data_IF_473748990722
#
_entry.id   IF_473748990722
#
_cell.length_a   1.000
_cell.length_b   1.000
_cell.length_c   1.000
_cell.angle_alpha   90.00
_cell.angle_beta   90.00
_cell.angle_gamma   90.00
#
_symmetry.space_group_name_H-M   'P 1'
#
loop_
_entity.id
_entity.type
_entity.pdbx_description
1 polymer ?
#
# COMPACT_ATOMS: atom_id res chain seq x y z
N UNK A 1 3.01 17.66 13.64
CA UNK A 1 2.27 16.54 13.48
C UNK A 1 2.91 15.67 13.33
N UNK A 2 2.53 14.23 13.55
CA UNK A 2 1.97 12.74 13.30
C UNK A 2 1.26 11.91 12.97
N UNK A 3 0.46 11.36 12.08
CA UNK A 3 -0.38 10.98 11.73
C UNK A 3 -0.26 9.54 12.09
N UNK A 4 -0.83 8.68 12.76
CA UNK A 4 -0.71 7.31 12.69
C UNK A 4 -1.27 6.06 11.74
N UNK A 5 -2.37 7.00 10.92
CA UNK A 5 -3.05 6.00 10.29
C UNK A 5 -2.84 7.13 8.36
N UNK A 6 -2.41 6.41 7.80
CA UNK A 6 -1.59 7.10 6.27
C UNK A 6 -2.87 7.42 5.75
N UNK A 7 -4.35 7.11 5.58
CA UNK A 7 -5.40 7.75 5.24
C UNK A 7 -5.21 8.92 6.17
N UNK A 8 -5.44 9.34 7.68
CA UNK A 8 -5.16 10.48 7.90
C UNK A 8 -4.78 11.20 7.88
N UNK A 9 -3.06 10.97 7.20
CA UNK A 9 -1.77 12.00 6.92
C UNK A 9 -2.58 12.34 5.19
N UNK A 10 -3.40 11.89 4.43
CA UNK A 10 -3.68 11.79 3.09
C UNK A 10 -4.83 12.97 3.17
N UNK A 11 -6.01 13.09 4.50
CA UNK A 11 -6.89 14.20 4.51
C UNK A 11 -6.37 15.07 5.36
N UNK A 12 -5.39 15.35 6.25
CA UNK A 12 -5.01 16.19 6.66
C UNK A 12 -4.12 17.34 5.63
N UNK A 13 -3.09 16.69 4.26
CA UNK A 13 -2.87 17.11 3.11
C UNK A 13 -4.08 17.33 2.36
N UNK A 14 -5.14 16.76 2.23
CA UNK A 14 -6.12 17.57 1.75
C UNK A 14 -7.02 18.74 2.18
N UNK A 15 -6.64 19.03 3.51
CA UNK A 15 -6.61 20.11 3.93
C UNK A 15 -6.06 21.06 4.14
N UNK A 16 -5.18 21.27 3.18
CA UNK A 16 -4.04 22.45 2.82
C UNK A 16 -2.83 22.49 4.44
N UNK A 17 -2.74 21.02 5.53
CA UNK A 17 -1.97 21.45 6.70
C UNK A 17 -0.48 20.64 6.01
N UNK A 18 -0.20 20.27 4.86
CA UNK A 18 1.28 20.36 4.94
C UNK A 18 1.58 19.31 3.64
N UNK A 19 2.43 18.27 3.66
CA UNK A 19 2.96 17.14 2.49
C UNK A 19 3.40 16.10 3.42
N UNK A 20 2.87 15.10 2.72
CA UNK A 20 3.10 13.50 3.44
C UNK A 20 3.87 12.86 2.23
N UNK A 21 4.15 11.50 2.69
CA UNK A 21 4.89 10.98 1.82
C UNK A 21 3.93 9.35 1.95
N UNK A 22 3.59 9.02 0.80
CA UNK A 22 3.08 7.95 0.58
C UNK A 22 3.83 6.80 0.16
N UNK A 23 3.29 5.07 0.51
CA UNK A 23 3.49 4.00 -0.73
C UNK A 23 2.69 4.35 -1.94
N UNK A 24 3.15 3.80 -2.87
CA UNK A 24 2.65 3.61 -4.44
C UNK A 24 1.18 2.91 -4.53
N UNK A 25 1.38 1.57 -3.16
CA UNK A 25 0.14 1.05 -3.20
C UNK A 25 -0.96 1.50 -2.28
N UNK A 26 -0.70 2.88 -2.00
CA UNK A 26 -1.81 3.25 -1.04
C UNK A 26 -2.53 4.83 -2.01
N UNK A 27 -1.89 5.15 -3.25
CA UNK A 27 -1.53 6.28 -4.31
C UNK A 27 -3.03 5.91 -4.80
N UNK A 28 -3.87 4.76 -5.13
CA UNK A 28 -4.77 4.62 -5.81
C UNK A 28 -6.09 5.46 -4.96
N UNK A 29 -5.93 5.47 -3.77
CA UNK A 29 -7.46 6.21 -2.72
C UNK A 29 -6.45 7.25 -2.30
N UNK A 30 -6.14 8.19 -3.04
CA UNK A 30 -5.63 9.42 -2.42
C UNK A 30 -7.29 10.44 -2.44
N UNK A 31 -7.59 11.16 -1.83
CA UNK A 31 -8.67 12.23 -1.62
C UNK A 31 -8.16 13.28 -3.00
N UNK A 32 -9.75 14.08 -3.13
CA UNK A 32 -9.96 14.52 -4.08
C UNK A 32 -8.98 15.87 -3.96
N UNK A 33 -8.46 16.30 -4.72
CA UNK A 33 -7.64 17.68 -4.20
C UNK A 33 -6.05 17.47 -3.94
N UNK A 34 -5.42 16.29 -3.94
CA UNK A 34 -4.27 15.81 -3.55
C UNK A 34 -3.22 15.35 -4.59
N UNK A 35 -2.45 15.89 -4.71
CA UNK A 35 -1.75 15.80 -6.11
C UNK A 35 -0.79 15.03 -5.53
N UNK A 36 -0.55 13.73 -6.60
CA UNK A 36 0.57 12.46 -5.79
C UNK A 36 2.00 12.85 -6.86
N UNK A 37 3.35 12.96 -6.33
CA UNK A 37 4.29 13.61 -6.97
C UNK A 37 5.33 12.61 -6.82
N UNK A 38 5.76 11.08 -7.76
CA UNK A 38 6.29 10.40 -7.27
C UNK A 38 8.17 11.22 -7.24
N UNK A 39 9.24 10.78 -6.94
CA UNK A 39 10.55 11.53 -5.83
C UNK A 39 11.38 10.25 -6.98
N UNK A 40 11.97 11.10 -8.29
CA UNK A 40 12.81 10.77 -9.14
C UNK A 40 14.20 9.99 -8.10
N UNK A 41 14.76 10.46 -7.12
CA UNK A 41 15.89 10.13 -6.40
C UNK A 41 15.48 9.44 -5.34
N UNK A 42 14.48 9.11 -4.82
CA UNK A 42 14.23 7.98 -4.02
C UNK A 42 13.37 6.94 -4.23
N UNK A 43 13.48 6.03 -4.77
CA UNK A 43 12.59 4.69 -4.30
C UNK A 43 13.02 3.80 -3.36
N UNK A 44 11.57 4.28 -2.90
CA UNK A 44 11.26 2.78 -1.45
C UNK A 44 10.55 1.94 -1.46
N UNK A 45 11.17 0.90 -1.86
CA UNK A 45 10.42 -0.31 -2.08
C UNK A 45 10.37 -1.32 -0.61
N UNK A 46 9.56 -1.19 -0.06
CA UNK A 46 9.07 -1.83 0.97
C UNK A 46 8.33 -3.01 0.42
N UNK A 47 9.03 -4.21 0.74
CA UNK A 47 9.30 -5.65 0.12
C UNK A 47 7.45 -6.02 0.74
N UNK A 48 6.23 -6.89 -0.46
CA UNK A 48 5.26 -7.16 0.01
C UNK A 48 5.57 -8.26 0.37
N UNK A 49 4.72 -8.79 2.00
CA UNK A 49 4.98 -9.95 2.36
C UNK A 49 3.77 -10.52 2.30
N UNK A 50 3.94 -11.65 1.55
CA UNK A 50 1.81 -12.89 1.73
C UNK A 50 2.79 -13.55 2.93
N UNK A 51 1.81 -13.29 3.74
CA UNK A 51 1.82 -14.59 4.80
C UNK A 51 0.56 -15.41 4.97
N UNK A 52 0.39 -16.53 5.58
CA UNK A 52 -0.53 -17.88 5.47
C UNK A 52 0.01 -18.79 6.65
N UNK A 53 -0.90 -19.19 7.50
CA UNK A 53 -0.58 -20.64 8.38
C UNK A 53 -0.10 -21.73 7.84
N UNK A 54 0.40 -22.07 8.61
CA UNK A 54 1.36 -23.36 8.32
C UNK A 54 0.67 -24.64 8.35
N UNK A 55 -0.24 -24.57 8.79
CA UNK A 55 -1.64 -25.81 8.99
C UNK A 55 -2.51 -25.15 7.66
N UNK A 56 -2.63 -25.19 7.05
CA UNK A 56 -3.84 -24.60 5.73
C UNK A 56 -5.54 -25.31 5.82
N UNK A 57 -6.38 -24.90 6.85
CA UNK A 57 -7.29 -25.99 6.59
C UNK A 57 -8.26 -25.39 6.01
N UNK A 58 -7.92 -24.29 4.88
CA UNK A 58 -8.94 -24.11 4.20
C UNK A 58 -8.68 -23.56 2.69
N UNK A 59 -9.62 -23.76 2.00
CA UNK A 59 -9.29 -24.48 0.27
C UNK A 59 -8.65 -22.74 -0.42
N UNK A 60 -9.40 -21.45 -0.09
CA UNK A 60 -9.30 -20.02 -0.07
C UNK A 60 -7.48 -19.87 -0.08
N UNK A 61 -6.95 -20.38 1.12
CA UNK A 61 -5.40 -20.08 0.61
C UNK A 61 -4.84 -20.96 0.00
N UNK A 62 -5.02 -22.31 -0.57
CA UNK A 62 -4.27 -22.79 -1.33
C UNK A 62 -4.64 -22.27 -3.06
N UNK A 63 -5.64 -21.76 -3.15
CA UNK A 63 -6.12 -20.98 -4.38
C UNK A 63 -5.48 -19.62 -4.64
N UNK A 64 -4.87 -19.13 -3.46
CA UNK A 64 -4.54 -17.59 -3.11
C UNK A 64 -2.42 -18.41 -3.10
N UNK A 65 -2.48 -19.04 -2.65
CA UNK A 65 -1.30 -19.72 -2.90
C UNK A 65 -0.10 -20.06 -4.28
N UNK A 66 -1.82 -20.30 -5.01
CA UNK A 66 -1.27 -21.01 -6.47
C UNK A 66 -1.12 -19.56 -7.17
N UNK A 67 -2.31 -18.52 -6.93
CA UNK A 67 -2.19 -17.55 -7.77
C UNK A 67 -0.68 -16.47 -7.59
N UNK A 68 -0.62 -16.51 -6.05
CA UNK A 68 0.88 -15.80 -6.25
C UNK A 68 2.25 -16.01 -6.31
N UNK A 69 2.46 -17.90 -6.72
CA UNK A 69 3.64 -18.38 -6.76
C UNK A 69 3.83 -19.03 -8.07
N UNK A 70 2.63 -19.10 -9.42
CA UNK A 70 2.96 -19.16 -10.79
C UNK A 70 3.31 -17.75 -11.46
N UNK A 71 4.18 -18.38 -12.27
CA UNK A 71 4.48 -16.90 -12.65
C UNK A 71 3.09 -16.88 -13.90
N UNK A 72 3.04 -15.69 -14.42
CA UNK A 72 2.53 -14.64 -15.08
C UNK A 72 3.08 -15.44 -16.28
N UNK A 73 1.98 -16.44 -17.41
CA UNK A 73 2.82 -17.06 -18.26
C UNK A 73 2.79 -15.54 -20.01
#
# INVERSE_FOLDING_TARGET
>A
MEASEPFTALSLVASGLGVALVQTGLSCNAPPGVVLRELPWRTYTTPLWAAWHRINLRPLVETFRKVLTEPEA
#
